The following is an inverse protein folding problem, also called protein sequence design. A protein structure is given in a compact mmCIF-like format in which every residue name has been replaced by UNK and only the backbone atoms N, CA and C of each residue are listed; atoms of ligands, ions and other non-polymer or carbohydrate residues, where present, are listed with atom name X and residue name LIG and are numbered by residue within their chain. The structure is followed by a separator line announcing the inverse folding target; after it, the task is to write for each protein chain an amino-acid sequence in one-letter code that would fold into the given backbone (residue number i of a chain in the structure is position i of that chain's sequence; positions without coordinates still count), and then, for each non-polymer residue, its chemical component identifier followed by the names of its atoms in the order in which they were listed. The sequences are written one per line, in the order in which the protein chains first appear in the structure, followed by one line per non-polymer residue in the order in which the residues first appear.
data_IF_519852064390
#
_entry.id   IF_519852064390
#
_cell.length_a   1.000
_cell.length_b   1.000
_cell.length_c   1.000
_cell.angle_alpha   90.00
_cell.angle_beta   90.00
_cell.angle_gamma   90.00
#
_symmetry.space_group_name_H-M   'P 1'
#
loop_
_entity.id
_entity.type
_entity.pdbx_description
1 polymer ?
#
# COMPACT_ATOMS: atom_id res chain seq x y z
N UNK A 1 6.41 -21.51 1.31
CA UNK A 1 5.15 -20.42 1.27
C UNK A 1 5.04 -20.27 2.93
N UNK A 2 6.04 -19.23 3.42
CA UNK A 2 5.57 -18.60 4.47
C UNK A 2 3.46 -18.36 4.60
N UNK A 3 2.75 -18.67 5.24
CA UNK A 3 1.73 -18.29 5.72
C UNK A 3 1.34 -16.95 6.11
N UNK A 4 1.50 -15.83 5.41
CA UNK A 4 1.08 -14.76 5.75
C UNK A 4 -0.34 -14.09 6.20
N UNK A 5 0.24 -13.88 6.82
CA UNK A 5 -1.62 -13.47 7.62
C UNK A 5 -2.18 -12.20 8.05
N UNK A 6 -3.10 -11.86 6.26
CA UNK A 6 -3.19 -10.92 6.48
C UNK A 6 -4.37 -10.09 7.91
N UNK A 7 -4.97 -11.01 8.24
CA UNK A 7 -5.49 -10.37 9.70
C UNK A 7 -4.30 -9.53 11.01
N UNK A 8 -3.22 -9.80 10.80
CA UNK A 8 -2.79 -9.36 12.02
C UNK A 8 -2.48 -7.78 11.69
N UNK A 9 -2.01 -6.92 12.66
CA UNK A 9 -1.65 -5.77 12.48
C UNK A 9 -0.24 -5.37 12.13
N UNK A 10 -0.17 -4.17 11.07
CA UNK A 10 1.13 -4.20 9.94
C UNK A 10 1.34 -2.65 10.47
N UNK A 11 2.90 -2.16 10.13
CA UNK A 11 3.42 -1.01 10.34
C UNK A 11 4.18 -0.66 9.04
N UNK A 12 4.02 0.32 8.57
CA UNK A 12 4.70 0.89 7.25
C UNK A 12 5.41 1.94 7.93
N UNK A 13 6.61 1.47 7.29
CA UNK A 13 7.95 2.44 7.46
C UNK A 13 7.98 2.83 6.10
N UNK A 14 8.57 4.27 6.08
CA UNK A 14 8.97 5.17 4.99
C UNK A 14 10.72 5.19 4.80
N UNK A 15 10.63 5.31 3.83
CA UNK A 15 12.08 4.53 3.78
C UNK A 15 12.65 6.08 3.95
N UNK A 16 13.70 6.04 5.21
CA UNK A 16 14.68 7.07 5.40
C UNK A 16 15.05 7.62 3.99
N UNK A 17 14.97 8.87 3.01
CA UNK A 17 15.36 9.11 1.95
C UNK A 17 16.71 10.17 2.52
N UNK A 18 18.06 10.32 2.16
CA UNK A 18 18.41 11.26 3.10
C UNK A 18 18.56 12.39 2.09
N UNK A 19 18.08 12.35 0.94
CA UNK A 19 18.64 13.32 -0.40
C UNK A 19 17.37 14.36 -1.02
N UNK A 20 16.13 13.97 -1.28
CA UNK A 20 15.45 14.88 -2.45
C UNK A 20 14.11 14.30 -1.42
N UNK A 21 13.22 15.05 -1.56
CA UNK A 21 11.72 15.56 -0.68
C UNK A 21 11.40 14.01 -0.42
N UNK A 22 11.38 14.68 0.91
CA UNK A 22 10.45 13.17 2.31
C UNK A 22 9.48 12.51 1.75
N UNK A 23 9.70 11.07 1.58
CA UNK A 23 8.95 10.16 1.30
C UNK A 23 7.63 10.83 1.54
N UNK A 24 6.81 11.14 0.79
CA UNK A 24 4.82 11.92 0.75
C UNK A 24 4.48 10.61 1.62
N UNK A 25 4.72 10.26 2.66
CA UNK A 25 3.93 9.92 4.14
C UNK A 25 4.98 9.35 5.00
N UNK A 26 4.04 9.85 6.04
CA UNK A 26 5.12 9.74 7.74
C UNK A 26 4.52 8.38 8.08
N UNK A 27 5.02 7.49 9.09
CA UNK A 27 4.97 5.93 9.76
C UNK A 27 3.38 6.06 9.74
N UNK A 28 2.91 4.11 9.49
CA UNK A 28 1.51 4.85 9.45
C UNK A 28 0.97 2.98 9.84
N UNK A 29 0.27 2.84 10.87
CA UNK A 29 0.37 1.40 11.80
C UNK A 29 -0.89 1.66 11.22
N UNK A 30 -1.21 -0.17 11.14
CA UNK A 30 -2.61 -0.21 10.56
C UNK A 30 -3.08 -1.27 11.25
N UNK A 31 -4.41 -1.66 11.66
CA UNK A 31 -5.03 -2.61 12.10
C UNK A 31 -4.82 -4.16 11.47
N UNK A 32 -4.63 -4.20 10.35
CA UNK A 32 -4.79 -4.98 9.49
C UNK A 32 -3.34 -5.29 8.31
N UNK A 33 -2.98 -5.99 7.59
CA UNK A 33 -1.77 -5.79 6.83
C UNK A 33 -2.15 -6.20 5.47
N UNK A 34 -3.64 -6.85 5.66
CA UNK A 34 -4.32 -5.99 4.23
C UNK A 34 -4.51 -4.91 3.97
N UNK A 35 -4.73 -3.93 4.94
CA UNK A 35 -5.30 -2.78 4.81
C UNK A 35 -4.07 -1.70 5.07
N UNK A 36 -2.38 -2.08 4.97
CA UNK A 36 -1.43 -1.55 5.29
C UNK A 36 -0.64 -2.02 3.83
N UNK A 37 -1.30 -3.06 2.94
CA UNK A 37 -0.78 -3.57 2.00
C UNK A 37 -1.26 -2.76 0.82
N UNK A 38 -2.62 -2.69 1.09
CA UNK A 38 -3.73 -1.86 -0.32
C UNK A 38 -3.12 -0.60 -0.18
N UNK A 39 -3.15 0.23 1.20
CA UNK A 39 -2.69 1.19 1.53
C UNK A 39 -1.25 1.92 0.64
N UNK A 40 -0.69 0.65 0.58
CA UNK A 40 1.06 1.01 0.37
C UNK A 40 1.30 0.61 -1.25
N UNK A 41 -0.24 0.51 -1.96
CA UNK A 41 0.26 -0.22 -3.60
C UNK A 41 -0.89 0.88 -4.33
N UNK A 42 -1.98 1.11 -3.47
CA UNK A 42 -3.05 2.03 -3.99
C UNK A 42 -3.13 4.11 -3.78
N UNK A 43 -2.74 4.27 -2.41
CA UNK A 43 -2.50 5.31 -1.82
C UNK A 43 -0.74 6.05 -2.06
N UNK A 44 0.06 5.07 -2.01
CA UNK A 44 1.40 5.59 -2.03
C UNK A 44 1.84 5.37 -3.00
N UNK A 45 2.75 6.57 -4.05
CA UNK A 45 2.72 7.01 -4.95
C UNK A 45 4.08 6.03 -5.38
N UNK A 46 4.44 5.16 -6.40
CA UNK A 46 5.68 4.28 -6.23
C UNK A 46 7.05 4.77 -6.02
N UNK A 47 7.18 6.32 -6.18
CA UNK A 47 8.29 7.01 -5.94
C UNK A 47 8.53 6.82 -3.98
N UNK A 48 7.40 7.00 -3.29
CA UNK A 48 7.65 7.03 -2.03
C UNK A 48 7.44 5.48 -1.15
N UNK A 49 6.83 4.30 -2.17
CA UNK A 49 6.94 3.36 -1.85
C UNK A 49 8.22 2.45 -1.98
N UNK A 50 9.69 3.36 -2.86
CA UNK A 50 10.41 3.07 -3.01
C UNK A 50 11.49 3.07 -1.67
N UNK A 51 11.79 2.02 -1.23
CA UNK A 51 12.85 2.07 0.25
C UNK A 51 11.72 1.94 1.29
N UNK A 52 10.82 1.71 0.71
CA UNK A 52 9.28 1.72 2.31
C UNK A 52 9.52 0.40 2.64
N UNK A 53 9.62 -0.04 3.78
CA UNK A 53 9.08 -1.57 4.12
C UNK A 53 7.93 -1.81 5.11
N UNK A 54 7.24 -2.42 5.18
CA UNK A 54 6.19 -2.96 5.87
C UNK A 54 6.73 -4.44 6.88
N UNK A 55 6.17 -4.09 8.06
CA UNK A 55 6.75 -4.70 8.90
C UNK A 55 5.10 -5.29 9.72
N UNK A 56 4.76 -6.71 9.80
CA UNK A 56 3.75 -7.53 9.90
C UNK A 56 4.38 -8.25 11.38
N UNK A 57 4.04 -7.97 12.38
CA UNK A 57 4.92 -9.10 13.39
C UNK A 57 6.29 -8.91 13.30
N UNK A 58 6.53 -10.22 13.20
CA UNK A 58 8.08 -10.18 12.90
C UNK A 58 9.07 -10.14 11.25
N UNK A 59 7.99 -10.05 10.56
CA UNK A 59 7.88 -10.23 9.01
C UNK A 59 8.46 -8.71 8.53
N UNK A 60 9.24 -8.51 7.95
CA UNK A 60 9.43 -7.24 7.10
C UNK A 60 9.20 -7.76 5.56
N UNK A 61 9.01 -6.82 4.84
CA UNK A 61 8.70 -6.99 3.41
C UNK A 61 9.00 -5.58 3.02
N UNK A 62 9.74 -5.46 1.85
CA UNK A 62 10.05 -4.70 1.08
C UNK A 62 8.83 -4.31 0.10
N UNK A 63 9.35 -3.09 -0.74
CA UNK A 63 8.54 -2.95 -1.80
C UNK A 63 7.85 -4.38 -2.98
N UNK A 64 8.93 -5.17 -2.86
CA UNK A 64 8.86 -6.12 -4.00
C UNK A 64 7.96 -7.31 -3.44
N UNK A 65 7.79 -7.40 -1.85
CA UNK A 65 7.52 -8.38 -1.17
C UNK A 65 5.85 -7.68 -1.18
N UNK A 66 5.51 -6.18 -0.77
CA UNK A 66 4.32 -5.98 -0.48
C UNK A 66 3.47 -5.57 -1.84
N UNK A 67 4.54 -5.65 -2.78
CA UNK A 67 3.70 -5.91 -4.60
C UNK A 67 3.23 -7.56 -4.60
N UNK A 68 3.87 -8.15 -4.17
CA UNK A 68 3.80 -9.56 -4.57
C UNK A 68 2.68 -10.24 -3.68
N UNK A 69 2.64 -9.34 -2.15
CA UNK A 69 1.22 -9.55 -1.10
C UNK A 69 0.16 -9.16 -2.36
N UNK A 70 0.45 -7.89 -2.48
CA UNK A 70 -1.40 -7.53 -3.06
C UNK A 70 -1.64 -8.18 -4.34
N UNK A 71 -1.10 -9.08 -5.28
CA UNK A 71 -0.68 -9.45 -6.34
C UNK A 71 -1.44 -10.95 -5.87
N UNK A 72 -1.29 -11.56 -4.82
CA UNK A 72 -1.65 -12.70 -4.20
C UNK A 72 -3.04 -12.93 -4.08
N UNK A 73 -3.49 -14.67 -4.82
CA UNK A 73 -5.21 -14.24 -4.51
C UNK A 73 -5.05 -14.39 -3.31
N UNK A 74 -4.93 -14.90 -2.14
CA UNK A 74 -5.36 -14.78 -0.34
C UNK A 74 -5.47 -13.72 -0.63
N UNK A 75 -5.21 -12.45 -0.89
CA UNK A 75 -5.30 -11.22 -0.52
C UNK A 75 -7.10 -11.08 0.03
N UNK A 76 -7.36 -11.02 1.11
CA UNK A 76 -8.48 -10.36 1.58
C UNK A 76 -9.71 -9.46 1.15
N UNK A 77 -8.68 -8.26 0.78
CA UNK A 77 -9.67 -6.97 0.69
C UNK A 77 -10.02 -6.91 -1.14
N UNK A 78 -11.13 -6.34 -1.14
CA UNK A 78 -11.21 -5.80 -2.71
C UNK A 78 -10.24 -4.95 -3.45
N UNK A 79 -9.44 -5.40 -4.33
CA UNK A 79 -8.19 -4.75 -5.03
C UNK A 79 -8.83 -3.88 -5.61
N UNK A 80 -8.96 -2.54 -5.64
CA UNK A 80 -9.71 -1.34 -5.77
C UNK A 80 -8.64 -1.26 -7.57
N UNK A 81 -9.41 -2.08 -8.36
CA UNK A 81 -9.65 -2.13 -9.37
C UNK A 81 -10.28 -0.96 -9.80
N UNK A 82 -9.04 -0.10 -10.09
CA UNK A 82 -9.07 1.21 -10.70
C UNK A 82 -10.09 1.98 -11.46
N UNK A 83 -11.57 1.79 -10.66
CA UNK A 83 -12.61 1.83 -11.38
C UNK A 83 -12.15 3.00 -12.03
N UNK A 84 -12.30 3.14 -13.76
CA UNK A 84 -12.22 4.12 -14.36
C UNK A 84 -13.33 5.18 -13.63
N UNK A 85 -12.46 6.76 -13.43
CA UNK A 85 -13.23 7.53 -13.20
C UNK A 85 -14.29 7.80 -13.91
N UNK A 86 -15.50 7.96 -13.05
CA UNK A 86 -16.77 8.25 -14.18
C UNK A 86 -16.44 9.37 -14.53
N UNK A 87 -16.13 9.48 -15.82
CA UNK A 87 -15.95 10.53 -16.14
C UNK A 87 -17.18 11.79 -16.14
N UNK A 88 -16.63 12.63 -15.01
CA UNK A 88 -17.84 13.91 -14.93
C UNK A 88 -17.95 14.21 -16.12
N UNK A 89 -18.86 14.07 -16.63
CA UNK A 89 -19.57 14.32 -18.25
C UNK A 89 -20.23 15.49 -17.55
N UNK A 90 -19.66 16.32 -17.12
CA UNK A 90 -20.40 18.00 -16.43
C UNK A 90 -20.90 18.71 -18.03
N UNK A 91 -21.74 17.68 -18.57
CA UNK A 91 -22.30 18.28 -19.19
C UNK A 91 -24.26 18.53 -18.72
N UNK A 92 -23.99 19.43 -17.61
CA UNK A 92 -25.27 20.10 -17.91
C UNK A 92 -24.88 21.96 -17.11
N UNK A 93 -24.84 22.84 -17.97
CA UNK A 93 -25.29 24.33 -17.47
C UNK A 93 -24.77 25.14 -18.42
N UNK A 94 -25.61 25.28 -19.35
CA UNK A 94 -25.62 26.84 -20.43
C UNK A 94 -26.24 26.94 -21.54
#
# INVERSE_FOLDING_TARGET
MAAFSYNTAAELFPAAIRKKKRAGFAYRRFDTAAAAVQFAIEELPADSLNGAYLQVEEARFDQSGIRSLYESQDFPLERRVRAEEPATDDADAA
#
